data_IF_744106509565
#
_entry.id   IF_744106509565
#
_cell.length_a   1.000
_cell.length_b   1.000
_cell.length_c   1.000
_cell.angle_alpha   90.00
_cell.angle_beta   90.00
_cell.angle_gamma   90.00
#
_symmetry.space_group_name_H-M   'P 1'
#
loop_
_entity.id
_entity.type
_entity.pdbx_description
1 polymer ?
#
# COMPACT_ATOMS: atom_id res chain seq x y z
N UNK A 1 -35.74 15.76 36.21
CA UNK A 1 -34.71 16.28 35.53
C UNK A 1 -33.38 14.94 35.46
N UNK A 2 -33.08 14.81 36.74
CA UNK A 2 -31.93 13.82 37.15
C UNK A 2 -32.62 12.15 36.22
N UNK A 3 -33.58 11.91 36.64
CA UNK A 3 -34.07 10.44 36.35
C UNK A 3 -34.40 10.11 34.86
N UNK A 4 -34.47 11.26 34.19
CA UNK A 4 -34.75 11.64 32.94
C UNK A 4 -33.28 11.43 31.98
N UNK A 5 -32.19 12.07 32.40
CA UNK A 5 -31.10 12.17 32.12
C UNK A 5 -30.59 11.12 32.07
N UNK A 6 -30.75 10.02 33.55
CA UNK A 6 -29.67 8.81 33.70
C UNK A 6 -30.74 7.82 32.71
N UNK A 7 -31.97 7.96 32.38
CA UNK A 7 -32.59 6.86 31.40
C UNK A 7 -32.11 7.06 30.29
N UNK A 8 -32.10 8.41 29.53
CA UNK A 8 -31.72 8.70 28.10
C UNK A 8 -30.09 8.26 28.05
N UNK A 9 -29.04 8.33 29.42
CA UNK A 9 -27.84 7.81 28.93
C UNK A 9 -28.30 6.68 28.97
N UNK A 10 -28.94 5.25 29.65
CA UNK A 10 -28.72 4.23 29.29
C UNK A 10 -29.49 3.39 28.17
N UNK A 11 -30.49 4.45 27.71
CA UNK A 11 -30.64 3.85 26.60
C UNK A 11 -29.77 4.12 24.94
N UNK A 12 -29.18 5.05 25.40
CA UNK A 12 -28.35 5.79 24.86
C UNK A 12 -26.66 4.54 24.44
N UNK A 13 -26.31 4.36 25.62
CA UNK A 13 -25.38 2.81 26.22
C UNK A 13 -26.09 1.26 25.12
N UNK A 14 -27.48 1.68 25.13
CA UNK A 14 -28.09 0.17 24.93
C UNK A 14 -27.90 0.21 22.97
N UNK A 15 -28.49 1.66 22.84
CA UNK A 15 -28.46 1.79 21.55
C UNK A 15 -26.95 1.38 20.75
N UNK A 16 -25.39 1.72 21.32
CA UNK A 16 -24.65 1.60 20.79
C UNK A 16 -24.10 0.16 20.95
N UNK A 17 -24.82 -0.57 22.25
CA UNK A 17 -24.01 -2.05 21.95
C UNK A 17 -24.82 -2.41 21.27
N UNK A 18 -26.12 -2.48 20.48
CA UNK A 18 -27.11 -3.13 19.66
C UNK A 18 -26.48 -2.90 17.98
N UNK A 19 -25.66 -1.32 17.62
CA UNK A 19 -25.15 -1.28 16.89
C UNK A 19 -23.96 -1.99 16.60
N UNK A 20 -23.39 -1.81 17.66
CA UNK A 20 -21.69 -2.90 17.86
C UNK A 20 -21.88 -4.24 17.98
N UNK A 21 -22.67 -4.60 17.86
CA UNK A 21 -23.20 -6.12 17.70
C UNK A 21 -23.83 -6.17 15.86
N UNK A 22 -24.21 -4.98 15.61
CA UNK A 22 -24.86 -4.96 14.00
C UNK A 22 -23.70 -4.93 13.03
N UNK A 23 -22.60 -4.17 13.53
CA UNK A 23 -21.95 -4.37 12.43
C UNK A 23 -20.54 -5.36 13.06
N UNK A 24 -20.24 -5.82 13.87
CA UNK A 24 -19.39 -6.97 13.69
C UNK A 24 -20.77 -7.93 13.43
N UNK A 25 -21.65 -8.62 12.99
CA UNK A 25 -22.09 -9.56 12.58
C UNK A 25 -22.47 -9.34 11.18
N UNK A 26 -22.22 -7.76 10.70
CA UNK A 26 -22.53 -8.08 9.00
C UNK A 26 -21.15 -7.28 8.64
N UNK A 27 -20.04 -7.32 9.41
CA UNK A 27 -18.41 -7.18 8.64
C UNK A 27 -18.69 -5.57 8.00
N UNK A 28 -19.36 -4.66 8.70
CA UNK A 28 -18.87 -3.19 8.21
C UNK A 28 -17.95 -2.86 8.51
N UNK A 29 -17.18 -2.53 9.77
CA UNK A 29 -15.99 -2.23 10.25
C UNK A 29 -14.78 -3.24 9.75
N UNK A 30 -14.01 -2.67 9.44
CA UNK A 30 -12.62 -3.44 8.96
C UNK A 30 -11.55 -3.78 9.79
N UNK A 31 -11.13 -4.74 10.16
CA UNK A 31 -9.60 -5.06 10.81
C UNK A 31 -8.27 -4.66 10.22
N UNK A 32 -7.63 -4.28 10.95
CA UNK A 32 -6.19 -3.61 10.74
C UNK A 32 -5.73 -4.58 11.41
N UNK A 33 -4.55 -5.28 10.78
CA UNK A 33 -3.73 -5.68 11.82
C UNK A 33 -2.19 -4.99 11.89
N UNK A 34 -2.21 -5.76 13.40
CA UNK A 34 -1.35 -5.08 14.06
C UNK A 34 0.26 -4.99 13.54
N UNK A 35 1.20 -3.84 13.49
CA UNK A 35 2.88 -3.90 13.07
C UNK A 35 3.59 -3.98 13.66
N UNK A 36 4.84 -4.48 13.28
CA UNK A 36 5.95 -4.15 14.39
C UNK A 36 7.12 -3.93 13.66
N UNK A 37 8.17 -3.68 14.26
CA UNK A 37 9.70 -2.83 13.59
C UNK A 37 10.31 -4.25 13.85
N UNK A 38 11.03 -4.66 12.88
CA UNK A 38 11.62 -6.15 13.08
C UNK A 38 13.55 -5.63 13.34
N UNK A 39 14.01 -6.53 13.84
CA UNK A 39 15.60 -7.19 13.79
C UNK A 39 16.28 -6.24 13.44
N UNK A 40 15.66 -6.29 12.03
CA UNK A 40 16.54 -5.49 10.51
C UNK A 40 16.02 -3.82 10.37
N UNK A 41 15.33 -3.57 11.72
CA UNK A 41 14.42 -2.18 11.36
C UNK A 41 13.59 -2.11 10.02
N UNK A 42 13.06 -3.69 9.47
CA UNK A 42 11.93 -3.81 8.32
C UNK A 42 10.44 -3.70 8.86
N UNK A 43 9.59 -2.35 9.03
CA UNK A 43 8.18 -2.40 9.02
C UNK A 43 7.56 -3.31 8.59
N UNK A 44 7.19 -4.87 9.43
CA UNK A 44 5.95 -5.32 8.97
C UNK A 44 4.67 -5.62 9.65
N UNK A 45 4.05 -6.08 9.33
CA UNK A 45 2.52 -6.78 9.75
C UNK A 45 3.43 -7.93 11.02
N UNK A 46 2.59 -8.20 11.95
CA UNK A 46 2.69 -9.62 12.98
C UNK A 46 2.26 -10.40 12.43
N UNK A 47 3.39 -11.47 12.36
CA UNK A 47 2.71 -12.81 11.69
C UNK A 47 1.21 -13.45 12.24
N UNK A 48 1.04 -13.89 11.39
CA UNK A 48 -0.46 -15.01 11.85
C UNK A 48 -1.39 -14.16 12.26
N UNK A 49 -1.72 -13.47 11.34
CA UNK A 49 -2.98 -12.37 11.87
C UNK A 49 -3.96 -12.87 10.57
N UNK A 50 -5.14 -12.88 11.00
CA UNK A 50 -6.35 -12.88 9.76
C UNK A 50 -7.47 -12.01 9.88
N UNK A 51 -7.86 -11.26 9.17
CA UNK A 51 -9.00 -10.41 9.47
C UNK A 51 -9.56 -9.95 8.18
N UNK A 52 -10.75 -9.20 7.69
CA UNK A 52 -11.25 -8.56 6.98
C UNK A 52 -11.00 -6.95 6.54
N UNK A 53 -10.76 -7.37 5.48
CA UNK A 53 -10.73 -5.67 4.45
C UNK A 53 -11.84 -4.70 4.15
N UNK A 54 -12.33 -4.12 4.56
CA UNK A 54 -13.74 -3.51 4.07
C UNK A 54 -13.21 -1.94 3.75
N UNK A 55 -14.07 -1.44 2.32
CA UNK A 55 -14.04 -0.65 1.30
C UNK A 55 -15.33 0.02 0.94
N UNK A 56 -15.38 1.46 1.25
CA UNK A 56 -16.50 1.85 0.82
C UNK A 56 -17.47 1.50 1.73
N UNK A 57 -19.21 2.42 1.75
CA UNK A 57 -19.95 2.03 2.47
C UNK A 57 -20.88 1.18 2.09
N UNK A 58 -21.36 0.37 3.26
CA UNK A 58 -22.47 -0.26 3.20
C UNK A 58 -21.55 -2.08 2.47
N UNK A 59 -20.12 -1.81 2.96
CA UNK A 59 -19.67 -3.32 2.44
C UNK A 59 -19.12 -3.57 0.97
N UNK A 60 -18.95 -2.50 0.24
CA UNK A 60 -18.90 -2.12 -1.52
C UNK A 60 -18.05 -3.25 -1.87
N UNK A 61 -16.59 -3.15 -1.03
CA UNK A 61 -15.66 -4.02 -1.09
C UNK A 61 -14.91 -4.83 0.22
N UNK A 62 -15.32 -6.09 -0.18
CA UNK A 62 -14.96 -7.25 1.14
C UNK A 62 -13.78 -8.31 1.00
N UNK A 63 -13.30 -8.22 1.44
CA UNK A 63 -11.78 -9.16 1.00
C UNK A 63 -11.12 -9.59 2.66
N UNK A 64 -10.71 -10.87 2.31
CA UNK A 64 -9.94 -12.01 3.67
C UNK A 64 -8.49 -11.68 3.42
N UNK A 65 -7.90 -11.37 4.83
CA UNK A 65 -6.47 -11.20 4.58
C UNK A 65 -5.70 -12.16 5.66
N UNK A 66 -4.65 -12.95 4.98
CA UNK A 66 -3.74 -13.73 6.12
C UNK A 66 -2.37 -13.03 6.24
N UNK A 67 -1.89 -12.75 7.04
CA UNK A 67 -0.37 -12.34 7.65
C UNK A 67 0.09 -13.60 7.57
N UNK A 68 1.25 -14.22 6.67
CA UNK A 68 2.47 -14.73 6.63
C UNK A 68 2.87 -15.13 7.61
N UNK A 69 4.29 -16.37 8.11
CA UNK A 69 5.11 -15.90 8.94
C UNK A 69 6.23 -14.67 8.92
N UNK A 70 6.47 -14.40 7.40
CA UNK A 70 7.36 -13.61 6.89
C UNK A 70 6.85 -12.12 7.38
N UNK A 71 5.52 -12.00 7.44
CA UNK A 71 4.55 -10.70 7.97
C UNK A 71 3.87 -9.69 6.33
N UNK A 72 3.28 -10.31 5.78
CA UNK A 72 2.83 -10.14 4.60
C UNK A 72 1.50 -10.68 4.31
N UNK A 73 0.42 -10.18 3.74
CA UNK A 73 -0.62 -10.50 3.26
C UNK A 73 0.11 -11.67 2.35
N UNK A 74 -0.53 -13.17 2.72
CA UNK A 74 -0.53 -14.36 1.68
C UNK A 74 -0.56 -15.36 2.56
N UNK A 75 -1.47 -16.53 1.74
CA UNK A 75 -1.81 -17.41 2.43
C UNK A 75 -0.18 -18.27 1.72
N UNK A 76 0.49 -18.36 1.37
CA UNK A 76 2.32 -18.33 1.15
C UNK A 76 2.57 -18.28 1.94
N UNK A 77 3.58 -19.28 2.75
CA UNK A 77 4.90 -18.70 3.10
C UNK A 77 5.91 -18.31 2.06
N UNK A 78 7.46 -17.50 2.70
CA UNK A 78 8.14 -17.34 1.93
C UNK A 78 9.54 -17.72 1.91
N UNK A 79 9.84 -19.11 1.45
CA UNK A 79 10.01 -20.06 1.61
C UNK A 79 11.11 -19.99 0.41
N UNK A 80 11.75 -19.57 -0.27
CA UNK A 80 12.50 -18.94 -1.53
C UNK A 80 13.71 -19.93 -1.72
N UNK A 81 14.11 -20.90 -2.53
CA UNK A 81 15.01 -21.88 -3.03
C UNK A 81 15.29 -21.60 -4.33
N UNK A 82 16.27 -22.72 -4.54
CA UNK A 82 17.14 -22.38 -5.71
C UNK A 82 16.54 -23.72 -7.14
N UNK A 83 15.14 -24.12 -6.47
CA UNK A 83 14.72 -25.53 -6.98
C UNK A 83 13.54 -25.07 -7.70
N UNK A 84 12.80 -23.94 -7.70
CA UNK A 84 11.80 -23.33 -8.43
C UNK A 84 12.20 -22.04 -8.86
N UNK A 85 11.44 -21.25 -10.24
CA UNK A 85 11.48 -20.22 -10.96
C UNK A 85 11.12 -19.30 -9.67
N UNK A 86 11.26 -18.29 -8.84
CA UNK A 86 11.01 -17.39 -8.13
C UNK A 86 10.60 -15.91 -8.22
N UNK A 87 10.04 -15.48 -8.03
CA UNK A 87 9.67 -14.34 -8.50
C UNK A 87 9.59 -13.15 -7.20
N UNK A 88 9.84 -12.16 -6.87
CA UNK A 88 9.48 -11.43 -5.35
C UNK A 88 8.50 -9.73 -6.34
N UNK A 89 7.40 -9.80 -5.88
CA UNK A 89 6.98 -8.76 -5.68
C UNK A 89 6.79 -7.57 -5.04
N UNK A 90 7.50 -6.38 -4.75
CA UNK A 90 7.71 -5.40 -3.71
C UNK A 90 7.16 -4.29 -4.18
N UNK A 91 6.35 -3.78 -3.04
CA UNK A 91 5.99 -2.61 -2.82
C UNK A 91 4.78 -2.20 -1.97
N UNK A 92 3.96 -1.16 -2.15
CA UNK A 92 3.17 -0.20 -0.92
C UNK A 92 1.53 -1.29 -1.27
N UNK A 93 0.94 -0.96 -0.85
CA UNK A 93 -0.39 -0.92 -0.89
C UNK A 93 -1.42 -1.79 -1.67
N UNK A 94 -0.48 -1.57 -3.14
CA UNK A 94 -1.37 -1.61 -4.32
C UNK A 94 -0.32 -3.61 -4.87
N UNK A 95 0.46 -3.56 -3.89
CA UNK A 95 1.17 -5.11 -4.15
C UNK A 95 0.81 -5.67 -2.65
N UNK A 96 0.48 -5.06 -1.62
CA UNK A 96 -0.27 -5.95 -0.49
C UNK A 96 -1.86 -6.33 -0.47
N UNK A 97 -2.83 -5.45 -1.25
CA UNK A 97 -3.39 -6.11 -1.81
C UNK A 97 -4.82 -6.59 -0.73
N UNK A 98 -5.11 -5.78 0.22
CA UNK A 98 -6.07 -6.06 1.32
C UNK A 98 -7.35 -5.90 0.56
N UNK A 99 -7.69 -5.21 -1.03
CA UNK A 99 -8.62 -4.88 -1.61
C UNK A 99 -8.99 -6.23 -2.02
N UNK A 100 -8.42 -6.97 -2.36
CA UNK A 100 -8.85 -8.13 -2.61
C UNK A 100 -8.40 -9.72 -2.00
N UNK A 101 -9.07 -10.48 -2.39
CA UNK A 101 -9.03 -11.72 -1.73
C UNK A 101 -7.84 -12.73 -2.43
N UNK A 102 -6.70 -13.18 -1.50
CA UNK A 102 -5.23 -13.23 -2.05
C UNK A 102 -5.27 -14.32 -3.38
N UNK A 103 -6.53 -14.85 -3.43
CA UNK A 103 -6.48 -15.96 -5.14
C UNK A 103 -6.70 -15.10 -5.90
N UNK A 104 -6.95 -13.37 -5.75
CA UNK A 104 -6.66 -12.73 -7.35
C UNK A 104 -5.88 -11.57 -6.61
N UNK A 105 -5.18 -12.23 -6.62
CA UNK A 105 -3.72 -11.28 -5.98
C UNK A 105 -3.12 -11.56 -7.52
N UNK A 106 -1.61 -10.56 -7.50
CA UNK A 106 -0.81 -10.28 -8.89
C UNK A 106 -0.14 -11.44 -9.28
N UNK A 107 0.15 -12.18 -7.83
CA UNK A 107 1.15 -13.48 -8.10
C UNK A 107 -0.02 -14.66 -8.47
N UNK A 108 -1.13 -14.53 -7.77
CA UNK A 108 -1.78 -15.94 -7.69
C UNK A 108 -2.07 -16.06 -10.00
N UNK A 109 -2.39 -14.50 -10.10
CA UNK A 109 -2.46 -14.65 -11.27
C UNK A 109 -1.53 -15.36 -12.33
N UNK A 110 -0.30 -14.81 -12.17
CA UNK A 110 0.78 -15.16 -12.72
C UNK A 110 1.49 -16.68 -12.17
N UNK A 111 1.11 -16.77 -11.21
CA UNK A 111 1.45 -18.71 -11.17
C UNK A 111 0.12 -19.48 -11.78
N UNK A 112 -1.16 -18.84 -11.90
CA UNK A 112 -2.38 -19.75 -12.61
C UNK A 112 -1.80 -20.16 -14.06
N UNK A 113 -1.37 -18.84 -14.81
CA UNK A 113 -0.77 -18.49 -15.92
C UNK A 113 0.81 -19.40 -16.22
N UNK A 114 1.33 -19.33 -15.43
CA UNK A 114 2.56 -20.50 -15.46
C UNK A 114 2.97 -20.81 -14.46
N UNK A 115 2.33 -22.37 -14.34
CA UNK A 115 2.25 -23.18 -13.55
C UNK A 115 3.94 -23.59 -12.48
N UNK A 116 4.91 -23.41 -12.81
CA UNK A 116 6.46 -23.58 -12.15
C UNK A 116 7.14 -22.55 -11.30
N UNK A 117 6.13 -21.32 -12.14
CA UNK A 117 6.94 -20.24 -11.11
C UNK A 117 5.99 -19.81 -9.70
N UNK A 118 6.55 -19.79 -8.72
CA UNK A 118 6.07 -19.17 -7.54
C UNK A 118 6.51 -17.85 -7.02
N UNK A 119 5.87 -16.79 -6.72
CA UNK A 119 5.50 -15.36 -6.65
C UNK A 119 5.08 -15.19 -4.92
N UNK A 120 6.01 -14.22 -4.69
CA UNK A 120 6.24 -13.96 -3.22
C UNK A 120 5.77 -12.24 -3.34
N UNK A 121 4.64 -11.79 -2.64
CA UNK A 121 4.38 -10.66 -2.71
C UNK A 121 4.60 -9.85 -1.72
N UNK A 122 5.82 -9.26 -1.32
CA UNK A 122 6.15 -8.62 -0.40
C UNK A 122 5.59 -6.80 -0.28
N UNK A 123 4.32 -6.78 -0.24
CA UNK A 123 3.45 -5.89 -0.29
C UNK A 123 3.17 -5.28 1.17
N UNK A 124 3.58 -4.03 1.74
CA UNK A 124 3.02 -3.14 2.76
C UNK A 124 2.46 -2.02 2.67
N UNK A 125 1.26 -1.63 3.40
CA UNK A 125 1.20 -0.13 2.50
C UNK A 125 1.35 0.71 3.75
N UNK A 126 1.87 1.73 2.60
CA UNK A 126 3.09 2.83 2.70
C UNK A 126 4.58 2.94 2.76
N UNK A 127 4.58 1.36 2.22
CA UNK A 127 6.42 1.28 1.53
C UNK A 127 6.44 2.33 0.50
N UNK A 128 7.47 3.13 0.55
CA UNK A 128 8.23 3.81 -0.82
C UNK A 128 9.33 3.10 -1.30
N UNK A 129 10.16 3.68 -2.10
CA UNK A 129 11.16 3.16 -2.70
C UNK A 129 12.17 3.24 -2.11
N UNK A 130 12.68 3.85 -0.47
CA UNK A 130 13.43 3.79 0.42
C UNK A 130 13.24 1.95 1.17
N UNK A 131 12.05 2.30 1.98
CA UNK A 131 11.33 1.06 2.42
C UNK A 131 11.36 -0.38 1.34
N UNK A 132 11.57 -0.40 0.18
CA UNK A 132 11.46 -1.59 -0.61
C UNK A 132 13.04 -1.89 -1.18
N UNK A 133 13.76 -1.15 -1.14
CA UNK A 133 15.36 -1.69 -1.39
C UNK A 133 15.88 -1.79 -0.01
N UNK A 134 15.71 -1.06 1.10
CA UNK A 134 15.82 -1.22 2.40
C UNK A 134 15.55 -3.15 2.83
N UNK A 135 14.34 -3.51 2.85
CA UNK A 135 13.81 -4.40 2.76
C UNK A 135 14.99 -5.46 1.91
N UNK A 136 14.85 -5.64 0.62
CA UNK A 136 15.11 -6.36 -0.30
C UNK A 136 17.05 -6.48 0.17
N UNK A 137 17.83 -5.35 0.64
CA UNK A 137 18.61 -5.56 0.86
C UNK A 137 18.98 -5.57 2.71
N UNK A 138 18.38 -5.78 3.38
CA UNK A 138 18.14 -6.17 4.69
C UNK A 138 17.62 -7.68 5.01
N UNK A 139 17.04 -8.12 4.23
CA UNK A 139 17.16 -9.51 3.85
C UNK A 139 17.17 -10.17 2.66
N UNK A 140 18.80 -9.70 2.23
CA UNK A 140 20.08 -10.12 1.07
C UNK A 140 19.71 -11.50 0.94
N UNK A 141 19.82 -12.55 2.25
CA UNK A 141 19.94 -14.29 2.05
C UNK A 141 18.84 -14.36 1.41
N UNK A 142 17.80 -13.71 1.81
CA UNK A 142 16.36 -14.39 0.96
C UNK A 142 16.37 -14.43 -0.60
N UNK A 143 16.26 -12.84 -0.65
CA UNK A 143 16.38 -12.20 -1.81
C UNK A 143 17.21 -12.97 -2.59
N UNK A 144 18.86 -13.66 -2.41
CA UNK A 144 19.67 -13.85 -3.41
C UNK A 144 19.43 -15.00 -3.74
N UNK A 145 17.93 -15.63 -3.33
CA UNK A 145 17.26 -17.14 -3.66
C UNK A 145 16.15 -17.06 -4.65
N UNK A 146 16.00 -15.87 -5.04
CA UNK A 146 14.87 -15.28 -5.77
C UNK A 146 15.31 -15.03 -7.06
N UNK A 147 15.06 -15.60 -7.95
CA UNK A 147 15.55 -15.16 -9.46
C UNK A 147 15.39 -13.65 -9.96
N UNK A 148 14.10 -13.57 -9.95
CA UNK A 148 13.43 -11.57 -10.30
C UNK A 148 13.16 -11.34 -9.31
N UNK A 149 13.24 -10.32 -8.91
CA UNK A 149 12.92 -9.10 -8.29
C UNK A 149 11.95 -7.65 -9.11
N UNK A 150 10.65 -7.54 -8.64
CA UNK A 150 9.80 -6.83 -9.32
C UNK A 150 8.97 -5.00 -8.38
N UNK A 151 9.91 -4.13 -8.55
CA UNK A 151 10.01 -3.17 -7.29
C UNK A 151 8.93 -2.22 -7.73
N UNK A 152 7.60 -2.07 -7.49
CA UNK A 152 6.23 -1.35 -8.23
C UNK A 152 7.14 0.23 -6.99
N UNK A 153 6.76 1.34 -8.34
CA UNK A 153 6.77 2.65 -8.07
C UNK A 153 6.30 3.90 -8.72
N UNK A 154 5.75 4.90 -8.13
CA UNK A 154 5.53 6.00 -8.50
C UNK A 154 5.85 6.84 -8.30
N UNK A 155 6.42 7.84 -8.85
CA UNK A 155 7.30 8.80 -8.84
C UNK A 155 7.26 9.63 -8.13
N UNK A 156 6.00 10.06 -8.08
CA UNK A 156 5.71 11.70 -7.41
C UNK A 156 5.09 10.85 -5.75
N UNK A 157 5.08 9.92 -5.38
CA UNK A 157 4.88 9.33 -4.43
C UNK A 157 6.04 8.79 -3.65
N UNK A 158 6.65 7.33 -3.88
CA UNK A 158 7.91 6.82 -3.43
C UNK A 158 8.91 7.09 -3.70
N UNK A 159 9.40 8.50 -4.14
CA UNK A 159 10.79 8.94 -4.48
C UNK A 159 10.88 10.26 -3.22
N UNK A 160 9.76 10.44 -2.53
CA UNK A 160 10.13 11.80 -1.91
C UNK A 160 11.51 11.57 -0.66
N UNK A 161 11.92 10.76 -0.66
CA UNK A 161 13.29 10.78 0.27
C UNK A 161 14.23 10.21 -0.51
N UNK A 162 15.56 10.25 -0.18
CA UNK A 162 16.94 9.52 -0.70
C UNK A 162 17.30 8.78 0.21
N UNK A 163 16.72 8.02 1.53
CA UNK A 163 17.40 7.06 2.17
C UNK A 163 16.23 6.80 3.33
N UNK A 164 16.66 5.49 3.48
CA UNK A 164 15.57 5.14 4.00
C UNK A 164 15.80 5.67 5.78
N UNK A 165 14.82 5.70 6.36
CA UNK A 165 14.29 6.26 7.70
C UNK A 165 13.43 5.61 7.91
N UNK A 166 12.48 5.24 9.65
CA UNK A 166 11.91 4.53 10.13
C UNK A 166 10.83 6.12 10.25
N UNK A 167 9.33 5.43 9.97
CA UNK A 167 8.49 5.97 9.91
C UNK A 167 7.74 5.75 11.32
N UNK A 168 8.16 5.82 12.01
CA UNK A 168 7.87 6.61 13.18
C UNK A 168 6.54 6.53 13.77
N UNK A 169 5.46 7.71 12.50
CA UNK A 169 4.28 7.88 12.81
C UNK A 169 3.59 6.79 12.43
N UNK A 170 3.72 5.55 11.50
CA UNK A 170 3.09 4.12 11.38
C UNK A 170 2.98 3.51 12.80
N UNK A 171 4.18 3.54 13.45
CA UNK A 171 3.97 2.89 14.40
C UNK A 171 3.40 3.35 15.40
N UNK A 172 3.22 4.07 15.41
CA UNK A 172 2.50 5.37 16.45
C UNK A 172 0.89 4.68 16.32
N UNK A 173 0.29 4.24 15.51
CA UNK A 173 -0.63 3.28 15.15
C UNK A 173 -0.71 2.41 16.49
N UNK A 174 0.00 2.07 16.76
CA UNK A 174 0.06 0.50 17.60
C UNK A 174 0.31 0.72 19.27
N UNK A 175 0.30 2.82 19.33
CA UNK A 175 0.11 3.26 20.78
C UNK A 175 -1.35 2.33 21.33
N UNK A 176 -1.55 2.23 23.17
CA UNK A 176 -1.91 1.81 23.70
C UNK A 176 -3.61 2.05 23.27
N UNK A 177 -3.50 3.67 23.24
CA UNK A 177 -5.31 4.18 22.80
C UNK A 177 -5.48 3.90 21.72
N UNK A 178 -4.76 3.60 20.49
CA UNK A 178 -4.71 3.30 19.20
C UNK A 178 -5.69 1.84 19.31
N UNK A 179 -5.08 0.68 19.80
CA UNK A 179 -5.52 -0.27 19.79
C UNK A 179 -6.74 -0.60 20.62
N UNK A 180 -6.87 0.21 21.99
CA UNK A 180 -8.15 0.48 22.10
C UNK A 180 -9.27 1.04 21.43
N UNK A 181 -8.77 1.69 20.93
CA UNK A 181 -10.18 2.77 19.78
C UNK A 181 -10.29 1.42 18.64
N UNK A 182 -9.53 0.88 18.13
CA UNK A 182 -9.67 -0.39 17.33
C UNK A 182 -10.46 -1.55 17.47
N UNK A 183 -10.43 -1.73 18.73
CA UNK A 183 -11.51 -2.81 19.63
C UNK A 183 -12.59 -2.68 18.71
N UNK A 184 -13.65 -1.18 19.39
CA UNK A 184 -14.55 -0.97 18.74
C UNK A 184 -14.93 -0.73 17.08
N UNK A 185 -15.60 -2.05 16.78
CA UNK A 185 -15.95 -1.80 15.29
C UNK A 185 -17.12 -0.91 14.89
N UNK A 186 -18.36 -0.50 15.59
CA UNK A 186 -19.01 0.35 15.72
C UNK A 186 -17.93 1.88 15.02
N UNK A 187 -17.28 2.00 15.95
CA UNK A 187 -16.22 3.60 16.05
C UNK A 187 -15.18 3.28 14.57
N UNK A 188 -14.83 2.16 14.65
CA UNK A 188 -14.15 2.08 13.51
C UNK A 188 -14.89 2.47 11.70
N UNK A 189 -16.09 1.70 12.25
CA UNK A 189 -17.12 1.57 11.15
C UNK A 189 -17.58 2.96 11.17
N UNK A 190 -18.01 3.97 11.96
CA UNK A 190 -18.27 5.59 12.00
C UNK A 190 -17.16 6.07 11.14
N UNK A 191 -15.51 5.72 11.80
CA UNK A 191 -14.79 6.80 10.79
C UNK A 191 -14.84 6.49 9.41
N UNK A 192 -14.81 5.08 8.89
CA UNK A 192 -14.90 4.93 7.79
C UNK A 192 -15.69 5.45 6.90
N UNK A 193 -16.93 5.74 7.13
CA UNK A 193 -17.81 6.17 6.61
C UNK A 193 -18.58 7.36 6.82
N UNK A 194 -17.52 8.66 7.35
CA UNK A 194 -17.43 10.17 7.68
C UNK A 194 -18.03 10.37 8.79
N UNK A 195 -18.88 9.59 9.23
CA UNK A 195 -19.76 10.30 10.65
C UNK A 195 -19.11 11.22 12.07
N UNK A 196 -17.54 10.56 11.66
CA UNK A 196 -17.17 11.49 12.54
C UNK A 196 -15.93 12.47 11.78
N UNK A 197 -16.29 12.68 10.74
CA UNK A 197 -15.50 13.84 9.89
C UNK A 197 -16.17 15.27 10.76
N UNK A 198 -17.20 15.47 10.45
CA UNK A 198 -17.79 16.80 10.81
C UNK A 198 -17.52 17.56 12.15
N UNK A 199 -17.29 16.25 13.39
CA UNK A 199 -16.46 17.15 14.85
C UNK A 199 -15.31 17.43 14.86
N UNK A 200 -14.48 16.81 13.65
CA UNK A 200 -12.47 16.89 13.28
C UNK A 200 -12.50 18.39 12.60
N UNK A 201 -14.03 18.46 11.82
CA UNK A 201 -13.70 19.78 11.16
C UNK A 201 -13.87 21.30 12.26
N UNK A 202 -15.06 20.93 12.55
CA UNK A 202 -15.14 21.81 14.15
C UNK A 202 -13.89 22.19 14.74
N UNK A 203 -13.33 20.89 15.21
CA UNK A 203 -12.23 21.37 16.24
C UNK A 203 -11.04 21.50 15.21
N UNK A 204 -10.89 21.29 13.91
CA UNK A 204 -9.63 22.13 13.14
C UNK A 204 -10.28 23.38 12.97
N UNK A 205 -11.53 23.76 13.04
CA UNK A 205 -12.02 25.60 12.44
C UNK A 205 -11.72 26.08 13.90
N UNK A 206 -11.80 25.28 14.70
CA UNK A 206 -11.81 26.09 16.51
C UNK A 206 -9.50 26.16 16.49
N UNK A 207 -9.78 25.63 16.52
CA UNK A 207 -7.64 25.52 16.43
C UNK A 207 -7.44 26.48 15.40
N UNK A 208 -7.76 26.78 14.07
CA UNK A 208 -7.80 27.53 13.23
C UNK A 208 -7.97 29.07 13.81
N UNK A 209 -9.13 29.12 14.14
CA UNK A 209 -9.18 30.50 15.10
C UNK A 209 -8.27 30.99 16.22
N UNK A 210 -8.26 30.34 17.13
CA UNK A 210 -7.25 30.28 17.97
C UNK A 210 -5.65 30.52 17.85
N UNK A 211 -5.33 30.27 16.09
CA UNK A 211 -4.21 30.42 15.83
C UNK A 211 -3.93 31.60 15.60
N UNK A 212 -2.95 32.40 15.51
CA UNK A 212 -3.10 33.39 14.51
C UNK A 212 -2.77 32.91 13.20
N UNK A 213 -3.48 33.61 12.45
CA UNK A 213 -3.67 33.63 10.70
C UNK A 213 -2.14 33.97 9.89
N UNK A 214 -1.72 32.67 9.91
CA UNK A 214 -0.46 33.09 8.68
C UNK A 214 -1.67 32.87 7.60
N UNK A 215 -1.96 33.64 7.08
CA UNK A 215 -2.82 34.15 5.35
C UNK A 215 -2.08 32.69 4.70
N UNK A 216 -2.91 32.00 4.67
CA UNK A 216 -3.13 31.03 3.28
C UNK A 216 -2.94 31.71 1.93
N UNK A 217 -1.78 32.09 1.96
CA UNK A 217 -2.08 33.11 0.18
C UNK A 217 -1.92 32.14 -0.72
N UNK A 218 -2.85 32.39 -1.36
CA UNK A 218 -3.49 31.65 -2.47
C UNK A 218 -2.07 31.49 -3.32
N UNK A 219 -1.63 30.29 -3.46
CA UNK A 219 -0.05 29.72 -4.13
C UNK A 219 -0.49 30.37 -5.36
N UNK A 220 -0.06 31.29 -6.32
CA UNK A 220 0.21 31.34 -7.76
C UNK A 220 0.48 30.40 -8.82
N UNK A 221 -0.38 30.17 -9.77
CA UNK A 221 -0.10 28.94 -10.37
C UNK A 221 1.58 28.75 -11.10
N UNK A 222 2.53 30.10 -11.26
CA UNK A 222 3.95 30.07 -11.29
C UNK A 222 4.48 29.37 -10.49
N UNK A 223 3.83 29.92 -8.88
CA UNK A 223 4.96 29.51 -7.70
C UNK A 223 4.63 27.70 -7.90
N UNK A 224 3.33 27.41 -7.73
CA UNK A 224 2.68 26.10 -7.54
C UNK A 224 3.86 25.13 -9.00
N UNK A 225 3.93 25.88 -10.09
CA UNK A 225 4.70 24.89 -11.23
C UNK A 225 6.35 24.88 -10.44
N UNK A 226 6.65 25.76 -10.45
CA UNK A 226 7.94 25.69 -9.60
C UNK A 226 8.36 25.01 -8.75
N UNK A 227 7.61 24.79 -7.65
CA UNK A 227 7.61 23.91 -6.73
C UNK A 227 7.64 22.91 -7.34
N UNK A 228 6.48 21.94 -7.90
CA UNK A 228 6.12 20.55 -8.65
C UNK A 228 7.42 20.50 -9.29
N UNK A 229 8.15 21.78 -10.27
CA UNK A 229 9.61 21.36 -11.25
C UNK A 229 10.77 20.87 -10.35
N UNK A 230 10.69 21.57 -8.84
CA UNK A 230 11.66 21.63 -7.50
C UNK A 230 11.56 19.89 -7.08
N UNK A 231 10.40 19.21 -7.09
CA UNK A 231 10.27 18.28 -6.25
C UNK A 231 10.84 16.97 -7.43
N UNK A 232 10.78 17.47 -8.85
CA UNK A 232 10.23 16.44 -9.58
C UNK A 232 12.10 16.19 -9.45
N UNK A 233 12.70 17.22 -9.89
CA UNK A 233 14.36 17.13 -9.68
C UNK A 233 14.64 16.14 -7.81
N UNK A 234 14.29 16.70 -7.38
CA UNK A 234 14.70 15.97 -6.07
C UNK A 234 14.02 14.20 -6.11
N UNK A 235 12.52 14.39 -6.48
CA UNK A 235 12.81 12.96 -6.40
C UNK A 235 13.54 12.18 -7.29
N UNK A 236 14.00 12.29 -8.73
CA UNK A 236 15.09 11.76 -9.44
C UNK A 236 16.41 11.89 -8.55
N UNK A 237 16.77 12.84 -7.99
CA UNK A 237 18.17 12.56 -7.10
C UNK A 237 18.07 11.77 -5.68
N UNK A 238 16.29 11.74 -5.57
CA UNK A 238 16.64 10.11 -4.56
C UNK A 238 16.64 9.28 -5.28
N UNK A 239 16.05 9.38 -5.64
CA UNK A 239 15.88 7.41 -7.22
C UNK A 239 17.33 7.38 -7.14
N UNK A 240 18.26 8.29 -7.39
CA UNK A 240 19.65 7.99 -7.71
C UNK A 240 20.40 8.02 -6.51
N UNK A 241 20.55 8.29 -5.74
CA UNK A 241 20.94 8.00 -4.01
C UNK A 241 20.49 6.32 -3.56
N UNK A 242 19.33 6.33 -3.54
CA UNK A 242 18.74 4.93 -3.68
C UNK A 242 19.35 3.61 -4.12
N UNK A 243 19.42 3.62 -5.76
CA UNK A 243 20.20 2.58 -6.09
C UNK A 243 21.28 2.91 -5.99
N UNK A 244 22.24 4.15 -5.96
CA UNK A 244 23.35 3.60 -5.50
C UNK A 244 23.93 3.62 -3.61
N UNK A 245 23.06 3.52 -2.81
CA UNK A 245 23.57 3.14 -1.29
C UNK A 245 23.12 1.91 -1.34
N UNK A 246 21.87 1.32 -2.37
CA UNK A 246 21.61 -0.11 -2.02
C UNK A 246 22.60 -0.99 -3.45
N UNK A 247 22.74 -0.84 -4.02
CA UNK A 247 23.70 -1.35 -4.98
C UNK A 247 22.86 -2.41 -6.03
N UNK A 248 21.58 -1.49 -6.20
CA UNK A 248 20.66 -2.01 -7.42
C UNK A 248 21.06 -2.76 -8.37
N UNK A 249 20.33 -4.18 -7.75
CA UNK A 249 20.66 -5.01 -9.48
C UNK A 249 20.17 -4.95 -10.67
N UNK A 250 20.46 -4.61 -12.00
CA UNK A 250 19.72 -4.08 -12.93
C UNK A 250 19.56 -5.58 -13.63
N UNK A 251 20.27 -6.52 -13.26
CA UNK A 251 20.29 -7.73 -14.29
C UNK A 251 18.98 -8.47 -13.58
N UNK A 252 18.69 -8.28 -12.17
CA UNK A 252 17.66 -9.36 -11.37
C UNK A 252 15.97 -8.39 -11.34
N UNK A 253 16.39 -6.93 -10.64
CA UNK A 253 15.44 -5.65 -10.33
C UNK A 253 14.81 -5.06 -11.72
N UNK A 254 13.64 -5.15 -11.87
CA UNK A 254 12.72 -4.80 -12.77
C UNK A 254 11.83 -3.59 -12.52
N UNK A 255 11.75 -2.49 -12.22
CA UNK A 255 10.59 -1.63 -11.95
C UNK A 255 8.77 -1.90 -12.47
N UNK A 256 8.19 -1.64 -11.78
CA UNK A 256 6.90 -1.68 -12.22
C UNK A 256 6.22 -0.39 -12.50
N UNK A 257 5.73 0.21 -13.26
CA UNK A 257 5.39 1.74 -12.68
C UNK A 257 4.22 1.90 -14.35
N UNK A 258 3.14 3.05 -14.15
CA UNK A 258 2.65 3.43 -14.88
C UNK A 258 2.93 5.08 -15.49
N UNK A 259 3.30 4.89 -16.84
CA UNK A 259 4.02 6.14 -17.23
C UNK A 259 3.19 7.16 -17.57
N UNK A 260 1.61 7.24 -17.63
CA UNK A 260 0.66 8.09 -17.64
C UNK A 260 0.71 9.14 -16.72
N UNK A 261 1.20 8.65 -15.36
CA UNK A 261 1.71 9.39 -14.46
C UNK A 261 3.11 9.43 -13.70
N UNK A 262 4.12 8.68 -14.77
CA UNK A 262 5.20 8.89 -14.32
C UNK A 262 5.77 9.93 -15.02
N UNK A 263 6.72 10.98 -14.56
CA UNK A 263 7.33 11.93 -15.11
C UNK A 263 8.39 11.40 -16.24
N UNK A 264 8.58 12.34 -17.15
CA UNK A 264 9.03 11.95 -18.39
C UNK A 264 10.53 11.95 -18.38
N UNK A 265 10.71 13.15 -17.71
CA UNK A 265 12.45 13.31 -17.37
C UNK A 265 13.37 11.96 -16.81
N UNK A 266 12.29 11.36 -15.67
CA UNK A 266 12.27 10.17 -14.96
C UNK A 266 12.56 8.83 -16.05
N UNK A 267 11.28 9.08 -17.03
CA UNK A 267 11.63 7.62 -17.97
C UNK A 267 12.88 7.63 -18.96
N UNK A 268 12.83 9.22 -19.17
CA UNK A 268 14.19 9.28 -20.32
C UNK A 268 15.85 8.92 -19.63
N UNK A 269 15.46 9.39 -17.83
CA UNK A 269 17.22 9.14 -17.19
C UNK A 269 16.62 7.39 -17.12
N UNK A 270 15.60 6.25 -16.86
CA UNK A 270 15.62 5.36 -16.71
C UNK A 270 16.29 4.42 -18.77
N UNK A 271 15.75 4.66 -19.09
CA UNK A 271 16.10 4.25 -20.88
C UNK A 271 17.67 4.88 -20.75
N UNK A 272 18.10 5.72 -20.31
CA UNK A 272 19.86 6.20 -20.81
C UNK A 272 20.68 5.49 -19.81
N UNK A 273 19.77 5.21 -18.91
CA UNK A 273 20.69 4.49 -17.80
C UNK A 273 20.81 3.00 -17.76
N UNK A 274 20.10 2.51 -18.56
CA UNK A 274 19.66 0.84 -18.74
C UNK A 274 19.12 0.74 -17.82
N UNK A 275 17.57 1.41 -17.16
CA UNK A 275 17.11 0.28 -16.23
C UNK A 275 15.60 -0.15 -16.71
N UNK A 276 16.07 -1.36 -16.43
CA UNK A 276 14.59 -2.17 -17.25
C UNK A 276 13.38 -1.79 -16.21
N UNK A 277 12.42 -1.69 -16.82
CA UNK A 277 10.86 -1.29 -16.60
C UNK A 277 9.87 -1.83 -17.04
N UNK A 278 8.42 -2.12 -16.12
CA UNK A 278 7.34 -2.83 -17.15
C UNK A 278 6.64 -1.42 -17.03
N UNK A 279 5.79 -1.18 -17.50
CA UNK A 279 4.76 -0.27 -17.91
C UNK A 279 3.32 -0.86 -18.35
N UNK A 280 2.51 -0.46 -17.66
CA UNK A 280 1.24 -1.17 -17.79
C UNK A 280 0.13 0.05 -18.11
N UNK A 281 0.51 0.94 -18.74
CA UNK A 281 -0.14 2.44 -18.70
C UNK A 281 -1.03 2.29 -19.97
N UNK A 282 0.16 1.13 -21.34
CA UNK A 282 -0.86 0.51 -22.46
C UNK A 282 -2.33 -0.23 -22.30
N UNK A 283 -1.64 -1.46 -21.41
CA UNK A 283 -2.59 -1.82 -21.31
C UNK A 283 -4.13 -1.23 -20.23
N UNK A 284 -3.81 -0.68 -19.60
CA UNK A 284 -5.07 0.28 -19.07
C UNK A 284 -5.84 1.28 -19.64
N UNK A 285 -5.51 1.73 -20.41
CA UNK A 285 -5.53 2.76 -21.83
C UNK A 285 -6.86 2.43 -22.51
N UNK A 286 -6.22 0.89 -23.10
CA UNK A 286 -6.72 -0.22 -23.98
C UNK A 286 -8.16 -0.64 -23.19
N UNK A 287 -8.15 -0.74 -22.26
CA UNK A 287 -9.33 -1.09 -21.22
C UNK A 287 -10.59 -0.57 -21.17
N UNK A 288 -11.86 -0.77 -21.84
CA UNK A 288 -12.75 -0.50 -21.78
C UNK A 288 -13.49 -0.71 -20.14
N UNK A 289 -13.09 -1.33 -19.80
CA UNK A 289 -13.51 -2.06 -17.92
C UNK A 289 -12.96 -0.98 -17.22
N UNK A 290 -13.00 -0.43 -16.18
CA UNK A 290 -12.50 0.07 -14.89
C UNK A 290 -11.38 -0.87 -14.57
N UNK A 291 -10.28 -0.53 -14.21
CA UNK A 291 -9.10 -1.27 -13.66
C UNK A 291 -9.06 -0.61 -11.74
N UNK A 292 -9.81 0.29 -11.63
CA UNK A 292 -9.85 0.52 -10.49
C UNK A 292 -10.66 0.25 -9.23
N UNK A 293 -10.90 0.34 -8.28
CA UNK A 293 -11.79 0.36 -7.17
C UNK A 293 -12.25 1.72 -7.18
N UNK A 294 -14.13 1.39 -7.10
CA UNK A 294 -14.93 3.02 -7.28
C UNK A 294 -14.48 3.72 -5.89
N UNK A 295 -14.30 3.69 -4.75
CA UNK A 295 -14.00 3.93 -3.84
C UNK A 295 -12.63 4.31 -2.84
N UNK A 296 -11.69 3.90 -3.79
CA UNK A 296 -10.89 3.53 -3.10
C UNK A 296 -9.47 3.16 -4.55
N UNK A 297 -9.66 3.97 -5.25
CA UNK A 297 -8.56 3.87 -6.75
C UNK A 297 -7.42 2.96 -6.97
N UNK A 298 -7.39 1.93 -5.49
CA UNK A 298 -6.22 0.78 -5.68
C UNK A 298 -6.91 -0.15 -6.97
N UNK A 299 -6.00 -1.07 -7.31
CA UNK A 299 -6.74 -1.85 -8.19
C UNK A 299 -7.66 -2.84 -8.48
N UNK A 300 -8.92 -2.88 -9.12
CA UNK A 300 -9.47 -3.97 -8.86
C UNK A 300 -8.97 -5.38 -9.26
N UNK A 301 -9.84 -6.24 -9.34
CA UNK A 301 -9.47 -7.75 -10.09
C UNK A 301 -8.94 -7.74 -11.34
N UNK A 302 -10.19 -7.16 -12.19
CA UNK A 302 -9.75 -6.75 -13.95
C UNK A 302 -8.25 -5.79 -14.18
N UNK A 303 -7.93 -4.97 -13.13
CA UNK A 303 -6.59 -4.34 -12.89
C UNK A 303 -5.68 -4.92 -12.91
N UNK A 304 -5.78 -5.67 -11.47
CA UNK A 304 -4.66 -6.84 -11.68
C UNK A 304 -4.41 -7.95 -12.99
N UNK A 305 -5.41 -8.25 -13.33
CA UNK A 305 -5.52 -9.56 -14.41
C UNK A 305 -4.11 -8.38 -15.63
N UNK A 306 -4.55 -7.23 -15.81
CA UNK A 306 -4.07 -6.47 -16.50
C UNK A 306 -1.94 -6.24 -16.63
N UNK A 307 -2.34 -6.27 -14.93
CA UNK A 307 -0.62 -5.85 -14.77
C UNK A 307 -0.14 -6.99 -14.58
N UNK A 308 -0.58 -8.41 -14.09
CA UNK A 308 -0.23 -9.91 -14.14
C UNK A 308 0.25 -10.08 -15.78
N UNK A 309 -0.34 -9.79 -16.24
CA UNK A 309 -0.56 -10.05 -18.26
C UNK A 309 0.80 -9.86 -18.40
N UNK A 310 1.37 -8.14 -18.18
CA UNK A 310 1.98 -7.23 -18.61
C UNK A 310 3.41 -7.87 -17.72
N UNK A 311 3.11 -8.32 -16.23
CA UNK A 311 4.19 -8.73 -16.26
C UNK A 311 4.61 -10.40 -16.70
N UNK A 312 4.09 -10.91 -16.89
CA UNK A 312 4.17 -12.54 -17.47
C UNK A 312 4.68 -12.41 -18.58
N UNK A 313 4.16 -10.91 -19.92
CA UNK A 313 4.78 -10.84 -20.91
C UNK A 313 6.02 -10.59 -21.08
N UNK A 314 6.72 -9.78 -20.10
CA UNK A 314 8.33 -9.18 -19.58
C UNK A 314 9.22 -10.33 -19.55
N UNK A 315 8.38 -11.16 -18.32
CA UNK A 315 9.13 -12.59 -17.92
C UNK A 315 9.52 -13.40 -18.50
N UNK A 316 8.19 -13.48 -19.98
CA UNK A 316 8.51 -14.42 -21.12
C UNK A 316 10.15 -13.48 -21.79
N UNK A 317 9.93 -12.33 -21.91
CA UNK A 317 10.77 -11.55 -22.75
C UNK A 317 12.66 -11.90 -22.19
N UNK A 318 12.43 -11.48 -20.96
CA UNK A 318 13.86 -11.93 -20.23
C UNK A 318 14.40 -13.06 -20.37
N UNK A 319 13.01 -14.78 -20.92
CA UNK A 319 13.50 -15.51 -20.68
C UNK A 319 14.11 -16.27 -19.19
N UNK A 320 13.42 -16.18 -18.02
CA UNK A 320 13.53 -16.73 -16.65
C UNK A 320 13.24 -17.86 -16.94
N UNK A 321 12.64 -18.64 -17.58
CA UNK A 321 11.82 -20.29 -18.12
C UNK A 321 13.00 -21.16 -18.70
N UNK A 322 14.21 -20.35 -18.33
CA UNK A 322 15.06 -21.25 -19.49
C UNK A 322 15.56 -22.71 -18.10
#
# INVERSE_FOLDING_TARGET
MKKLVIKSAIYFFFILLVLEVIVRIFHLGKDTPARFLDSYEVEKWKPNQNGFSVTGNRRQNFSEYHINSSGYNSYREFTPTKDKIEVALVGDSFIEGFHQNYYNSIGKKIETKIPKIEVYEYGYAGYDFADQLHLVHSYKKQFDLIDHVILGIKFSNDLTRGEYNIMRGRLDLESPINKLLKKSKLLVYCKSIGVLDPPQELIYRIRKTLRPQQKDAAIDKNEALRIQQENEKKYLENFKSLVSKYNYDKKRFTLLLDSRITNSTFLSYLKKNNFTYIDFATSFEASKKSTTLIYDRHWNNHGRNLIAKTIIEHLTTIKIFR
#
